data_IF_291635711767
#
_entry.id   IF_291635711767
#
_cell.length_a   1.000
_cell.length_b   1.000
_cell.length_c   1.000
_cell.angle_alpha   90.00
_cell.angle_beta   90.00
_cell.angle_gamma   90.00
#
_symmetry.space_group_name_H-M   'P 1'
#
loop_
_entity.id
_entity.type
_entity.pdbx_description
1 polymer ?
#
# COMPACT_ATOMS: atom_id res chain seq x y z
N UNK A 1 -57.30 38.99 57.71
CA UNK A 1 -55.85 39.06 58.08
C UNK A 1 -55.36 37.87 57.19
N UNK A 2 -54.07 38.10 56.53
CA UNK A 2 -53.50 36.78 56.14
C UNK A 2 -54.28 35.26 55.10
N UNK A 3 -53.46 35.40 53.81
CA UNK A 3 -52.09 35.65 53.29
C UNK A 3 -52.92 35.03 51.96
N UNK A 4 -52.01 35.67 50.92
CA UNK A 4 -51.69 35.83 49.37
C UNK A 4 -50.75 35.00 49.14
N UNK A 5 -50.86 33.73 48.58
CA UNK A 5 -49.69 32.73 48.31
C UNK A 5 -49.75 32.47 46.31
N UNK A 6 -49.10 33.28 45.71
CA UNK A 6 -48.76 32.96 44.12
C UNK A 6 -48.01 32.50 44.01
N UNK A 7 -48.19 31.83 43.90
CA UNK A 7 -46.61 30.61 43.15
C UNK A 7 -46.75 30.37 41.97
N UNK A 8 -45.46 30.88 41.37
CA UNK A 8 -45.32 31.06 39.50
C UNK A 8 -44.75 29.93 39.44
N UNK A 9 -44.95 28.84 38.37
CA UNK A 9 -44.49 27.69 38.07
C UNK A 9 -43.73 27.72 36.99
N UNK A 10 -42.40 28.16 36.88
CA UNK A 10 -41.92 28.38 35.45
C UNK A 10 -41.00 27.01 35.15
N UNK A 11 -41.71 26.10 34.76
CA UNK A 11 -41.25 24.91 34.14
C UNK A 11 -40.80 25.20 32.99
N UNK A 12 -39.97 25.85 32.40
CA UNK A 12 -38.91 25.50 31.02
C UNK A 12 -38.21 24.18 30.88
N UNK A 13 -38.82 23.36 30.69
CA UNK A 13 -37.81 22.29 30.65
C UNK A 13 -36.95 21.95 29.29
N UNK A 14 -36.26 23.11 28.92
CA UNK A 14 -35.89 23.15 27.30
C UNK A 14 -34.30 22.13 27.86
N UNK A 15 -34.45 20.66 27.57
CA UNK A 15 -33.31 20.24 27.17
C UNK A 15 -33.88 19.26 25.69
N UNK A 16 -33.61 19.58 24.69
CA UNK A 16 -33.22 18.89 23.34
C UNK A 16 -31.93 18.48 23.44
N UNK A 17 -32.06 17.73 23.90
CA UNK A 17 -29.96 16.56 23.37
C UNK A 17 -30.32 16.28 21.93
N UNK A 18 -29.67 17.13 21.35
CA UNK A 18 -29.59 17.18 20.38
C UNK A 18 -28.41 15.49 19.94
N UNK A 19 -29.16 14.37 19.33
CA UNK A 19 -28.11 13.61 19.22
C UNK A 19 -27.02 13.07 17.92
N UNK A 20 -25.89 13.42 18.67
CA UNK A 20 -24.50 13.98 17.46
C UNK A 20 -24.56 12.63 17.19
N UNK A 21 -24.25 12.17 15.77
CA UNK A 21 -24.36 10.93 15.39
C UNK A 21 -23.01 10.64 15.12
N UNK A 22 -22.97 9.45 15.29
CA UNK A 22 -21.41 8.73 15.11
C UNK A 22 -20.36 9.10 14.42
N UNK A 23 -20.96 9.20 13.08
CA UNK A 23 -20.33 10.08 11.86
C UNK A 23 -19.50 11.14 12.52
N UNK A 24 -20.42 11.95 13.00
CA UNK A 24 -19.71 13.05 13.74
C UNK A 24 -18.74 13.33 14.70
N UNK A 25 -18.87 12.24 15.56
CA UNK A 25 -17.84 11.84 16.50
C UNK A 25 -16.19 11.30 15.58
N UNK A 26 -16.71 10.29 14.96
CA UNK A 26 -15.40 9.74 14.10
C UNK A 26 -14.92 10.96 13.08
N UNK A 27 -15.90 11.96 12.95
CA UNK A 27 -15.19 13.12 11.94
C UNK A 27 -13.98 13.91 12.87
N UNK A 28 -14.71 14.27 14.17
CA UNK A 28 -14.26 15.34 15.46
C UNK A 28 -12.24 14.45 15.68
N UNK A 29 -13.01 13.24 16.03
CA UNK A 29 -11.78 12.38 16.61
C UNK A 29 -10.97 12.03 15.53
N UNK A 30 -10.91 12.78 13.98
CA UNK A 30 -9.89 12.61 13.47
C UNK A 30 -9.11 13.71 13.09
N UNK A 31 -10.37 14.93 13.37
CA UNK A 31 -9.56 16.72 13.38
C UNK A 31 -9.05 16.10 14.75
N UNK A 32 -8.67 15.83 15.64
CA UNK A 32 -8.00 16.05 16.83
C UNK A 32 -6.85 15.27 16.53
N UNK A 33 -6.93 14.31 15.91
CA UNK A 33 -5.62 13.30 15.68
C UNK A 33 -4.14 14.12 14.48
N UNK A 34 -5.11 14.36 13.82
CA UNK A 34 -4.80 15.43 12.67
C UNK A 34 -3.83 16.94 13.50
N UNK A 35 -4.40 17.60 14.03
CA UNK A 35 -4.30 18.62 14.54
C UNK A 35 -2.74 17.72 15.88
N UNK A 36 -3.06 17.54 16.42
CA UNK A 36 -1.85 16.58 17.28
C UNK A 36 -0.55 15.74 17.05
N UNK A 37 -1.04 15.28 15.39
CA UNK A 37 -0.01 15.32 14.33
C UNK A 37 0.65 16.30 14.02
N UNK A 38 -0.17 17.45 14.12
CA UNK A 38 0.53 18.31 12.90
C UNK A 38 1.38 19.22 14.31
N UNK A 39 1.09 19.32 15.64
CA UNK A 39 1.65 20.19 16.67
C UNK A 39 3.41 19.37 16.60
N UNK A 40 3.24 18.06 17.00
CA UNK A 40 4.28 17.11 16.74
C UNK A 40 4.91 17.29 15.64
N UNK A 41 4.57 17.51 14.89
CA UNK A 41 5.57 18.23 13.43
C UNK A 41 5.90 18.85 13.53
N UNK A 42 5.41 20.42 14.02
CA UNK A 42 6.14 21.48 14.06
C UNK A 42 7.12 21.47 15.54
N UNK A 43 6.49 20.67 16.82
CA UNK A 43 7.84 20.32 17.68
C UNK A 43 9.05 19.70 17.30
N UNK A 44 9.07 18.64 16.63
CA UNK A 44 10.01 17.91 15.84
C UNK A 44 10.91 19.21 14.71
N UNK A 45 10.40 19.83 14.22
CA UNK A 45 11.27 20.97 13.13
C UNK A 45 11.74 21.63 14.41
N UNK A 46 11.42 21.91 15.11
CA UNK A 46 12.15 22.82 15.47
C UNK A 46 13.20 22.10 16.87
N UNK A 47 13.18 20.63 16.76
CA UNK A 47 14.08 19.89 17.67
C UNK A 47 15.88 20.12 16.79
N UNK A 48 16.59 20.02 17.40
CA UNK A 48 17.93 20.15 17.17
C UNK A 48 17.88 18.73 16.15
N UNK A 49 17.55 17.51 16.33
CA UNK A 49 17.78 16.34 15.76
C UNK A 49 16.55 16.29 14.52
N UNK A 50 15.61 17.50 13.92
CA UNK A 50 15.48 17.37 12.87
C UNK A 50 16.62 18.65 11.59
N UNK A 51 17.25 19.11 12.53
CA UNK A 51 18.05 20.44 11.93
C UNK A 51 19.38 19.32 11.38
N UNK A 52 19.69 17.93 12.31
CA UNK A 52 20.79 17.45 12.24
C UNK A 52 20.23 16.72 10.88
N UNK A 53 19.50 16.22 11.01
CA UNK A 53 18.31 15.22 9.77
C UNK A 53 18.75 15.76 8.61
N UNK A 54 17.76 17.44 8.51
CA UNK A 54 18.17 18.21 7.31
C UNK A 54 19.42 18.91 7.02
N UNK A 55 19.97 19.15 8.09
CA UNK A 55 22.16 19.87 7.88
C UNK A 55 22.61 18.46 6.94
N UNK A 56 22.72 17.14 6.97
CA UNK A 56 22.53 16.23 6.62
C UNK A 56 22.28 16.03 4.99
N UNK A 57 21.17 16.48 4.88
CA UNK A 57 20.29 16.79 3.46
C UNK A 57 20.85 17.71 3.12
N UNK A 58 21.13 19.23 3.99
CA UNK A 58 21.50 20.19 3.13
C UNK A 58 23.00 20.60 2.72
N UNK A 59 23.62 19.75 3.29
CA UNK A 59 25.29 19.19 2.43
C UNK A 59 25.19 18.63 1.07
N UNK A 60 23.72 18.21 0.88
CA UNK A 60 23.50 17.47 -0.35
C UNK A 60 22.88 18.02 -1.31
N UNK A 61 21.96 19.39 -0.74
CA UNK A 61 21.11 20.62 -1.53
C UNK A 61 21.97 21.20 -2.29
N UNK A 62 22.99 20.79 -2.86
CA UNK A 62 23.58 21.73 -4.25
C UNK A 62 23.23 20.60 -5.77
N UNK A 63 22.10 19.74 -5.30
CA UNK A 63 21.83 18.58 -6.61
C UNK A 63 20.74 18.70 -6.60
N UNK A 64 20.41 19.13 -8.20
CA UNK A 64 18.95 19.62 -8.91
C UNK A 64 17.90 18.81 -8.97
N UNK A 65 16.81 18.88 -8.97
CA UNK A 65 15.64 17.83 -8.72
C UNK A 65 15.76 17.42 -9.20
N UNK A 66 16.93 16.53 -10.57
CA UNK A 66 17.00 15.33 -11.49
C UNK A 66 18.00 14.50 -10.24
N UNK A 67 18.60 15.22 -9.43
CA UNK A 67 19.15 13.61 -8.32
C UNK A 67 18.40 13.28 -6.94
N UNK A 68 16.82 14.46 -7.05
CA UNK A 68 16.36 13.43 -5.92
C UNK A 68 15.50 13.12 -6.46
N UNK A 69 14.78 12.84 -7.81
CA UNK A 69 14.76 11.88 -8.35
C UNK A 69 16.13 11.02 -8.61
N UNK A 70 17.35 10.69 -8.73
CA UNK A 70 17.94 9.69 -8.52
C UNK A 70 18.22 8.87 -6.92
N UNK A 71 17.68 10.09 -6.43
CA UNK A 71 18.36 9.66 -4.98
C UNK A 71 17.14 8.42 -4.25
N UNK A 72 15.79 9.24 -5.08
CA UNK A 72 14.44 8.40 -4.93
C UNK A 72 14.84 6.75 -5.77
N UNK A 73 15.20 6.88 -6.97
CA UNK A 73 15.52 5.82 -8.20
C UNK A 73 16.78 4.91 -6.81
N UNK A 74 17.67 5.57 -6.20
CA UNK A 74 18.27 4.96 -6.09
C UNK A 74 17.95 3.92 -4.31
N UNK A 75 17.20 4.84 -3.20
CA UNK A 75 16.83 4.28 -2.46
C UNK A 75 15.65 2.97 -2.97
N UNK A 76 14.73 3.48 -4.02
CA UNK A 76 13.99 2.07 -4.85
C UNK A 76 14.85 0.91 -4.84
N UNK A 77 15.93 1.80 -5.58
CA UNK A 77 16.66 0.62 -6.20
C UNK A 77 17.23 -0.25 -5.05
N UNK A 78 18.26 -0.13 -3.76
CA UNK A 78 18.84 -0.78 -2.49
C UNK A 78 18.09 -1.40 -2.07
N UNK A 79 16.55 -0.84 -1.98
CA UNK A 79 15.70 -1.79 -0.48
C UNK A 79 15.13 -2.99 -1.78
N UNK A 80 15.21 -2.92 -3.02
CA UNK A 80 14.12 -3.47 -4.34
C UNK A 80 15.14 -4.84 -4.44
N UNK A 81 16.49 -4.62 -4.29
CA UNK A 81 17.93 -6.32 -4.14
C UNK A 81 17.28 -6.93 -3.42
N UNK A 82 16.89 -6.91 -1.80
CA UNK A 82 17.12 -7.13 -0.80
C UNK A 82 14.90 -8.09 -1.57
N UNK A 83 14.31 -7.39 -1.61
CA UNK A 83 12.77 -7.74 -2.03
C UNK A 83 12.79 -8.86 -3.43
N UNK A 84 13.61 -8.47 -4.30
CA UNK A 84 14.19 -9.49 -5.10
C UNK A 84 14.51 -10.73 -5.08
N UNK A 85 16.16 -10.82 -4.25
CA UNK A 85 16.56 -11.57 -3.93
C UNK A 85 15.69 -13.25 -3.45
N UNK A 86 14.79 -12.69 -2.39
CA UNK A 86 13.97 -13.34 -1.63
C UNK A 86 12.77 -13.34 -1.98
N UNK A 87 11.94 -12.83 -2.60
CA UNK A 87 10.67 -12.74 -2.80
C UNK A 87 10.52 -13.56 -4.51
N UNK A 88 11.69 -12.55 -5.49
CA UNK A 88 11.42 -13.21 -6.75
C UNK A 88 12.55 -14.06 -7.51
N UNK A 89 13.70 -14.71 -6.96
CA UNK A 89 14.04 -15.47 -7.13
C UNK A 89 14.15 -17.13 -7.97
N UNK A 90 12.41 -16.81 -8.47
CA UNK A 90 11.86 -18.09 -8.54
C UNK A 90 11.72 -17.83 -10.38
N UNK A 91 12.42 -17.53 -10.95
CA UNK A 91 12.15 -17.23 -12.29
C UNK A 91 11.46 -18.51 -13.50
N UNK A 92 11.64 -19.22 -12.58
CA UNK A 92 11.50 -20.80 -13.12
C UNK A 92 9.83 -20.95 -13.40
N UNK A 93 9.01 -20.47 -12.78
CA UNK A 93 7.84 -20.63 -12.54
C UNK A 93 7.04 -19.64 -13.60
N UNK A 94 7.48 -18.79 -14.22
CA UNK A 94 6.99 -17.95 -15.22
C UNK A 94 6.56 -18.61 -16.70
N UNK A 95 7.65 -19.77 -16.82
CA UNK A 95 7.30 -20.28 -17.96
C UNK A 95 6.33 -21.21 -18.20
N UNK A 96 5.57 -21.88 -16.91
CA UNK A 96 4.75 -22.69 -16.81
C UNK A 96 3.10 -21.89 -16.63
N UNK A 97 3.20 -20.97 -16.30
CA UNK A 97 1.80 -19.98 -16.41
C UNK A 97 1.69 -19.16 -17.76
N UNK A 98 2.50 -19.18 -18.30
CA UNK A 98 1.86 -18.70 -20.02
C UNK A 98 1.21 -19.25 -20.90
N UNK A 99 1.30 -20.75 -20.56
CA UNK A 99 0.07 -21.53 -21.52
C UNK A 99 -1.02 -22.01 -20.63
N UNK A 100 -1.55 -21.26 -19.59
CA UNK A 100 -2.81 -21.44 -18.65
C UNK A 100 -3.61 -20.62 -19.62
N UNK A 101 -5.03 -21.16 -19.36
CA UNK A 101 -6.36 -19.94 -20.22
C UNK A 101 -6.73 -19.37 -18.65
N UNK A 102 -7.47 -18.45 -19.34
CA UNK A 102 -7.44 -17.34 -18.17
C UNK A 102 -8.30 -17.60 -17.12
N UNK A 103 -9.03 -18.62 -17.14
CA UNK A 103 -10.21 -19.06 -15.73
C UNK A 103 -8.95 -19.84 -15.08
N UNK A 104 -7.96 -20.38 -15.44
CA UNK A 104 -7.26 -21.49 -14.98
C UNK A 104 -6.07 -20.79 -14.04
N UNK A 105 -5.85 -19.24 -14.71
CA UNK A 105 -4.73 -18.22 -14.11
C UNK A 105 -5.80 -18.00 -13.52
N UNK A 106 -7.49 -17.69 -12.79
CA UNK A 106 -7.69 -16.70 -12.05
C UNK A 106 -7.78 -17.99 -10.59
N UNK A 107 -8.30 -19.00 -11.19
CA UNK A 107 -8.29 -20.35 -10.29
C UNK A 107 -7.13 -20.14 -9.17
N UNK A 108 -5.57 -21.01 -10.30
CA UNK A 108 -4.67 -20.83 -9.48
C UNK A 108 -3.74 -19.44 -8.37
N UNK A 109 -4.49 -17.85 -9.10
CA UNK A 109 -4.27 -17.21 -8.44
C UNK A 109 -4.82 -16.99 -7.38
N UNK A 110 -6.47 -17.43 -7.14
CA UNK A 110 -6.99 -17.48 -5.86
C UNK A 110 -6.83 -18.34 -5.08
N UNK A 111 -6.82 -19.46 -5.47
CA UNK A 111 -5.96 -21.12 -4.34
C UNK A 111 -4.75 -20.42 -3.78
N UNK A 112 -3.75 -19.71 -4.81
CA UNK A 112 -2.70 -19.31 -3.93
C UNK A 112 -2.93 -18.37 -2.61
N UNK A 113 -3.42 -16.88 -3.09
CA UNK A 113 -3.50 -16.19 -2.33
C UNK A 113 -4.38 -17.20 -0.91
N UNK A 114 -5.17 -17.94 -1.14
CA UNK A 114 -6.08 -18.09 -0.32
C UNK A 114 -5.49 -19.03 1.08
N UNK A 115 -4.16 -19.81 0.01
CA UNK A 115 -3.28 -20.51 1.01
C UNK A 115 -2.36 -19.41 1.56
N UNK A 116 -2.01 -18.58 1.21
CA UNK A 116 -1.40 -17.35 1.56
C UNK A 116 -2.35 -16.92 3.03
N UNK A 117 -3.38 -16.63 2.73
CA UNK A 117 -4.14 -15.90 3.74
C UNK A 117 -4.48 -17.16 4.73
N UNK A 118 -4.58 -18.19 4.50
CA UNK A 118 -4.23 -19.72 5.66
C UNK A 118 -3.18 -19.25 6.73
N UNK A 119 -1.78 -19.36 5.69
CA UNK A 119 -0.62 -19.21 6.33
C UNK A 119 -0.24 -18.40 7.39
N UNK A 120 -0.82 -16.85 6.73
CA UNK A 120 -1.00 -15.57 7.34
C UNK A 120 -1.33 -15.63 8.66
N UNK A 121 -2.61 -16.37 8.95
CA UNK A 121 -3.39 -16.63 10.12
C UNK A 121 -2.93 -17.52 11.06
N UNK A 122 -1.90 -18.74 10.49
CA UNK A 122 -0.80 -19.42 11.27
C UNK A 122 0.33 -18.57 11.80
N UNK A 123 0.53 -17.21 11.35
CA UNK A 123 1.68 -16.33 11.88
C UNK A 123 2.70 -16.82 10.75
N UNK A 124 2.93 -17.71 9.64
CA UNK A 124 4.16 -17.92 8.94
C UNK A 124 4.06 -17.17 7.97
N UNK A 125 4.65 -15.58 8.29
CA UNK A 125 4.94 -14.63 7.62
C UNK A 125 5.21 -14.73 6.49
N UNK A 126 6.77 -15.41 6.53
CA UNK A 126 7.61 -15.79 5.41
C UNK A 126 6.49 -16.71 3.87
N UNK A 127 6.29 -17.57 4.40
CA UNK A 127 5.35 -18.62 3.62
C UNK A 127 4.51 -18.37 3.23
N UNK A 128 3.67 -17.49 4.00
CA UNK A 128 2.00 -16.41 3.27
C UNK A 128 3.25 -15.75 2.32
N UNK A 129 3.80 -14.60 2.42
CA UNK A 129 4.73 -13.91 1.45
C UNK A 129 5.08 -14.67 0.38
N UNK A 130 6.01 -16.12 0.75
CA UNK A 130 5.97 -16.74 -0.64
C UNK A 130 4.89 -16.90 -1.55
N UNK A 131 4.00 -17.54 -0.99
CA UNK A 131 2.09 -17.80 -1.66
C UNK A 131 2.05 -16.49 -2.33
N UNK A 132 1.33 -15.35 -1.82
CA UNK A 132 1.20 -14.13 -2.09
C UNK A 132 2.18 -13.98 -3.55
N UNK A 133 3.85 -14.11 -3.67
CA UNK A 133 4.37 -14.05 -4.28
C UNK A 133 4.07 -14.59 -5.95
N UNK A 134 3.82 -16.05 -5.44
CA UNK A 134 3.57 -17.27 -6.43
C UNK A 134 2.00 -16.54 -6.89
N UNK A 135 1.19 -16.20 -6.22
CA UNK A 135 -0.27 -15.60 -6.96
C UNK A 135 -0.12 -14.32 -7.73
N UNK A 136 1.02 -13.47 -7.30
CA UNK A 136 1.40 -12.36 -8.29
C UNK A 136 1.62 -12.60 -9.24
N UNK A 137 2.99 -13.63 -9.59
CA UNK A 137 3.76 -14.37 -10.63
C UNK A 137 2.55 -14.44 -11.86
N UNK A 138 1.48 -15.16 -11.28
CA UNK A 138 0.33 -15.40 -12.62
C UNK A 138 0.01 -14.09 -13.00
N UNK A 139 -0.09 -13.10 -13.21
CA UNK A 139 -0.78 -12.19 -13.84
C UNK A 139 0.39 -11.30 -14.10
N UNK A 140 1.21 -10.82 -12.89
CA UNK A 140 2.70 -10.27 -13.62
C UNK A 140 3.93 -10.86 -13.39
N UNK A 141 4.61 -10.28 -14.40
CA UNK A 141 6.66 -10.22 -13.83
C UNK A 141 7.48 -9.29 -14.00
N UNK A 142 8.20 -9.55 -13.55
CA UNK A 142 9.64 -8.51 -13.62
C UNK A 142 10.34 -8.81 -14.62
N UNK A 143 10.96 -7.58 -15.12
CA UNK A 143 11.88 -8.15 -16.26
C UNK A 143 12.99 -6.88 -16.06
N UNK A 144 14.30 -7.41 -16.43
CA UNK A 144 15.59 -6.97 -16.30
C UNK A 144 15.11 -6.08 -17.36
N UNK A 145 15.51 -4.76 -17.57
CA UNK A 145 15.68 -3.72 -18.95
C UNK A 145 16.77 -3.49 -19.15
N UNK A 146 18.00 -3.82 -18.42
CA UNK A 146 19.53 -3.54 -18.26
C UNK A 146 19.95 -4.87 -18.23
N UNK A 147 21.43 -5.07 -19.01
CA UNK A 147 22.68 -5.81 -19.03
C UNK A 147 22.95 -6.41 -17.42
N UNK A 148 23.14 -5.31 -16.80
CA UNK A 148 23.43 -5.50 -15.36
C UNK A 148 22.01 -5.84 -14.32
N UNK A 149 20.74 -5.82 -14.72
CA UNK A 149 19.67 -6.14 -13.96
C UNK A 149 19.39 -4.96 -12.96
N UNK A 150 20.28 -3.73 -12.96
CA UNK A 150 19.71 -2.67 -12.32
C UNK A 150 18.34 -2.39 -12.36
N UNK A 151 16.99 -1.97 -13.41
CA UNK A 151 16.49 -1.97 -13.91
C UNK A 151 15.60 -2.81 -13.87
N UNK A 152 14.53 -2.34 -13.42
CA UNK A 152 13.68 -3.84 -13.76
C UNK A 152 12.34 -2.75 -13.67
N UNK A 153 11.36 -3.51 -14.51
CA UNK A 153 9.78 -3.21 -15.16
C UNK A 153 9.12 -4.20 -14.68
N UNK A 154 7.64 -3.56 -14.45
CA UNK A 154 6.63 -4.77 -14.27
C UNK A 154 5.76 -5.29 -15.37
N UNK A 155 5.97 -6.36 -15.71
CA UNK A 155 5.49 -6.90 -16.91
C UNK A 155 4.03 -7.55 -16.55
N UNK A 156 2.99 -7.65 -17.55
CA UNK A 156 1.82 -8.15 -17.92
C UNK A 156 2.51 -9.58 -18.60
N UNK A 157 2.07 -10.17 -18.02
CA UNK A 157 2.24 -12.38 -18.36
C UNK A 157 1.37 -12.47 -19.95
N UNK A 158 0.95 -11.12 -20.20
CA UNK A 158 -0.86 -11.31 -21.03
C UNK A 158 0.13 -11.04 -22.45
N UNK A 159 0.93 -9.72 -22.21
CA UNK A 159 1.39 -9.03 -23.02
C UNK A 159 3.39 -8.58 -22.88
N UNK A 160 3.98 -9.97 -23.36
CA UNK A 160 5.29 -9.68 -23.12
C UNK A 160 6.31 -8.91 -23.48
N UNK A 161 5.86 -8.42 -24.34
CA UNK A 161 6.54 -7.25 -25.82
C UNK A 161 6.05 -6.00 -25.43
N UNK A 162 6.05 -5.50 -24.17
CA UNK A 162 5.58 -4.48 -23.85
C UNK A 162 6.49 -3.13 -24.17
N UNK A 163 6.85 -3.01 -25.63
CA UNK A 163 7.78 -2.54 -26.10
C UNK A 163 6.25 -0.73 -26.54
N UNK A 164 5.08 -1.41 -26.65
CA UNK A 164 4.45 -0.23 -27.40
C UNK A 164 3.48 -0.01 -26.15
N UNK A 165 3.10 0.97 -25.73
CA UNK A 165 2.27 1.08 -24.41
C UNK A 165 1.13 1.38 -24.57
N UNK A 166 0.41 0.63 -25.83
CA UNK A 166 -1.02 0.32 -26.23
C UNK A 166 -1.10 -0.80 -25.41
N UNK A 167 -2.39 -0.95 -24.31
CA UNK A 167 -3.30 -1.55 -23.35
C UNK A 167 -2.86 -3.18 -23.52
N UNK A 168 -2.37 -3.98 -22.74
CA UNK A 168 -2.62 -5.17 -22.47
C UNK A 168 -3.55 -5.87 -23.32
N UNK A 169 -3.26 -6.50 -24.24
CA UNK A 169 -4.78 -7.15 -24.84
C UNK A 169 -5.21 -8.27 -24.13
N UNK A 170 -5.98 -7.76 -22.67
CA UNK A 170 -6.51 -8.84 -21.92
C UNK A 170 -8.22 -8.70 -22.82
N UNK A 171 -8.76 -10.10 -23.18
CA UNK A 171 -9.59 -10.31 -24.33
C UNK A 171 -11.17 -9.28 -23.68
N UNK A 172 -11.12 -9.18 -22.23
CA UNK A 172 -12.00 -8.27 -21.88
C UNK A 172 -11.78 -7.59 -20.73
N UNK A 173 -12.40 -5.67 -20.52
CA UNK A 173 -11.94 -4.85 -19.16
C UNK A 173 -12.31 -6.07 -17.98
N UNK A 174 -13.60 -6.60 -18.06
CA UNK A 174 -13.77 -7.30 -17.03
C UNK A 174 -12.65 -8.38 -16.63
N UNK A 175 -11.87 -8.94 -17.56
CA UNK A 175 -11.06 -9.66 -17.01
C UNK A 175 -9.99 -9.00 -16.15
N UNK A 176 -9.42 -7.99 -16.97
CA UNK A 176 -8.38 -6.61 -16.44
C UNK A 176 -8.44 -6.84 -14.85
N UNK A 177 -10.41 -5.96 -14.69
CA UNK A 177 -10.56 -5.94 -13.30
C UNK A 177 -10.27 -7.02 -12.40
N UNK A 178 -10.79 -7.78 -12.77
CA UNK A 178 -10.82 -9.25 -12.23
C UNK A 178 -8.99 -9.25 -11.78
N UNK A 179 -8.19 -9.62 -12.59
CA UNK A 179 -6.82 -9.75 -12.14
C UNK A 179 -6.11 -8.65 -11.20
N UNK A 180 -6.44 -7.50 -11.97
CA UNK A 180 -5.85 -6.37 -11.26
C UNK A 180 -6.39 -6.37 -9.57
N UNK A 181 -8.20 -6.66 -9.08
CA UNK A 181 -8.19 -6.29 -7.88
C UNK A 181 -7.76 -8.20 -6.97
N UNK A 182 -7.10 -9.06 -7.51
CA UNK A 182 -7.11 -10.22 -6.94
C UNK A 182 -5.40 -9.81 -6.27
N UNK A 183 -4.46 -9.07 -7.51
CA UNK A 183 -3.37 -8.47 -7.10
C UNK A 183 -3.04 -7.81 -6.38
N UNK A 184 -4.16 -6.69 -6.41
CA UNK A 184 -4.15 -5.34 -5.44
C UNK A 184 -4.27 -6.40 -4.10
N UNK A 185 -5.11 -7.30 -3.81
CA UNK A 185 -5.30 -7.72 -2.45
C UNK A 185 -4.08 -8.37 -2.56
N UNK A 186 -3.26 -9.48 -2.91
CA UNK A 186 -2.15 -9.79 -2.23
C UNK A 186 -1.29 -8.71 -1.82
N UNK A 187 -0.70 -7.88 -2.80
CA UNK A 187 -0.20 -6.59 -2.58
C UNK A 187 -0.03 -6.43 -0.83
N UNK A 188 -1.55 -5.83 -0.75
CA UNK A 188 -1.80 -5.62 0.77
C UNK A 188 -1.71 -6.55 1.66
N UNK A 189 -1.72 -7.72 1.08
CA UNK A 189 -1.59 -8.70 2.21
C UNK A 189 -0.31 -9.15 2.49
N UNK A 190 0.95 -8.84 1.60
CA UNK A 190 2.19 -8.88 1.64
C UNK A 190 2.23 -7.44 2.54
N UNK A 191 2.11 -6.50 2.31
CA UNK A 191 2.00 -5.31 2.71
C UNK A 191 1.98 -5.49 4.50
N UNK A 192 1.23 -6.32 5.13
CA UNK A 192 0.57 -6.70 6.19
C UNK A 192 1.55 -7.38 6.99
N UNK A 193 2.01 -8.88 5.80
CA UNK A 193 2.88 -9.69 6.43
C UNK A 193 4.33 -9.26 6.85
N UNK A 194 4.88 -8.08 5.58
CA UNK A 194 6.20 -7.24 6.11
C UNK A 194 5.90 -6.32 7.58
N UNK A 195 4.70 -6.05 7.23
CA UNK A 195 4.62 -5.21 8.83
C UNK A 195 4.78 -5.52 9.77
N UNK A 196 4.08 -6.89 10.00
CA UNK A 196 4.56 -8.34 11.12
C UNK A 196 6.03 -9.07 11.17
N UNK A 197 6.37 -8.74 10.30
CA UNK A 197 7.94 -9.10 9.92
C UNK A 197 9.00 -7.77 10.52
N UNK A 198 8.31 -6.19 10.68
CA UNK A 198 9.38 -5.28 11.09
C UNK A 198 9.69 -4.80 9.70
N UNK A 199 9.52 -5.44 8.11
CA UNK A 199 10.09 -4.95 7.14
C UNK A 199 9.47 -3.73 6.57
N UNK A 200 9.79 -2.58 7.32
CA UNK A 200 8.49 -1.01 7.02
C UNK A 200 9.43 -0.63 5.44
N UNK A 201 10.35 -0.79 5.11
CA UNK A 201 10.63 -0.46 3.52
C UNK A 201 9.70 -1.23 2.47
N UNK A 202 9.85 -2.58 3.00
CA UNK A 202 9.18 -3.43 1.83
C UNK A 202 7.19 -3.14 2.12
N UNK A 203 6.30 -2.71 3.21
CA UNK A 203 5.29 -2.20 3.35
C UNK A 203 5.14 -0.81 2.38
N UNK A 204 5.77 -0.15 2.52
CA UNK A 204 6.20 0.94 1.49
C UNK A 204 6.02 0.70 0.00
N UNK A 205 7.17 0.17 -0.21
CA UNK A 205 6.73 -0.56 -1.67
C UNK A 205 5.72 -1.29 -1.94
N UNK A 206 5.32 -2.02 -1.24
CA UNK A 206 3.84 -2.80 -1.36
C UNK A 206 2.81 -1.78 -1.91
N UNK A 207 2.41 -1.07 -0.89
CA UNK A 207 1.73 0.20 -0.43
C UNK A 207 1.39 1.05 -1.44
N UNK A 208 3.07 1.27 -2.12
CA UNK A 208 3.19 2.53 -3.46
C UNK A 208 3.10 1.93 -4.76
N UNK A 209 3.00 0.45 -4.91
CA UNK A 209 2.72 0.14 -6.04
C UNK A 209 1.21 -0.24 -6.15
N UNK A 210 0.01 -0.48 -5.54
CA UNK A 210 -0.88 -0.12 -5.53
C UNK A 210 -1.63 0.96 -6.11
N UNK A 211 -1.06 2.08 -5.66
CA UNK A 211 -1.31 3.65 -5.72
C UNK A 211 -0.98 3.94 -6.80
N UNK A 212 -0.45 2.91 -7.89
CA UNK A 212 0.74 3.84 -9.42
C UNK A 212 -0.77 3.51 -10.31
N UNK A 213 -1.12 4.77 -10.80
CA UNK A 213 -2.21 4.82 -11.94
C UNK A 213 -2.58 3.83 -12.99
N UNK A 214 -1.13 3.64 -13.17
CA UNK A 214 -0.37 2.35 -14.44
C UNK A 214 -0.06 1.29 -13.75
N UNK A 215 -0.17 0.69 -12.39
CA UNK A 215 -0.14 -0.65 -12.04
C UNK A 215 -0.80 -1.60 -13.02
N UNK A 216 -1.51 -1.36 -13.68
CA UNK A 216 -2.43 -2.24 -14.60
C UNK A 216 -3.04 -1.36 -15.90
#
# INVERSE_FOLDING_TARGET
MSYEQTVASDAEGNECRTSVSLQEIFRHAMNIKSAQISKLRVEFEKSPDFFKATEIYAHDIHLSANKLNHLLHFFFSLTYSFFHNNVFGQHTHFRQHKELTWDEKLTKCRALKDEGNRLSKLKKYHEALQKYNESIAIFKYFKKTDDKGERIILCDTISPDCTDIQFPQWTSEEQWQKARSEVIACFNNCSLCCLKLGRHTDVVWCTTLVDTPNFF
#
